data_IF_140974617184
#
_entry.id   IF_140974617184
#
_cell.length_a   1.000
_cell.length_b   1.000
_cell.length_c   1.000
_cell.angle_alpha   90.00
_cell.angle_beta   90.00
_cell.angle_gamma   90.00
#
_symmetry.space_group_name_H-M   'P 1'
#
loop_
_entity.id
_entity.type
_entity.pdbx_description
1 polymer ?
#
# COMPACT_ATOMS: atom_id res chain seq x y z
N UNK A 1 18.34 28.60 24.18
CA UNK A 1 17.45 28.15 23.71
C UNK A 1 17.34 26.45 22.97
N UNK A 2 17.12 25.27 23.76
CA UNK A 2 17.57 24.06 23.51
C UNK A 2 16.09 23.26 22.86
N UNK A 3 16.89 23.21 21.76
CA UNK A 3 15.59 22.21 20.84
C UNK A 3 15.59 20.69 21.33
N UNK A 4 14.78 20.23 22.25
CA UNK A 4 14.72 18.68 22.84
C UNK A 4 14.27 17.78 21.57
N UNK A 5 14.83 17.35 21.15
CA UNK A 5 14.55 15.92 20.35
C UNK A 5 13.57 14.83 20.39
N UNK A 6 12.29 15.45 20.76
CA UNK A 6 11.52 14.30 21.08
C UNK A 6 11.71 12.67 19.74
N UNK A 7 12.70 11.87 20.53
CA UNK A 7 12.79 10.63 19.25
C UNK A 7 12.29 9.53 20.20
N UNK A 8 11.21 9.09 19.25
CA UNK A 8 10.15 8.23 19.37
C UNK A 8 11.34 6.62 19.14
N UNK A 9 11.76 6.08 20.54
CA UNK A 9 11.96 4.72 20.91
C UNK A 9 11.37 3.91 20.15
N UNK A 10 11.05 3.17 19.42
CA UNK A 10 10.35 1.49 19.49
C UNK A 10 10.97 0.83 20.10
N UNK A 11 10.25 0.19 21.14
CA UNK A 11 10.72 -0.83 22.44
C UNK A 11 9.83 -1.52 21.46
N UNK A 12 11.24 -2.45 20.94
CA UNK A 12 11.20 -3.97 20.60
C UNK A 12 10.35 -4.91 21.74
N UNK A 13 9.64 -5.61 21.81
CA UNK A 13 9.04 -6.20 23.06
C UNK A 13 8.37 -8.21 22.18
N UNK A 14 9.51 -8.84 22.45
CA UNK A 14 9.22 -10.04 21.96
C UNK A 14 7.91 -10.56 22.82
N UNK A 15 6.95 -10.53 22.54
CA UNK A 15 5.78 -11.58 22.83
C UNK A 15 5.14 -12.01 21.71
N UNK A 16 5.67 -13.64 21.84
CA UNK A 16 4.82 -14.88 21.02
C UNK A 16 3.41 -14.97 22.30
N UNK A 17 2.78 -13.63 21.54
CA UNK A 17 1.27 -14.03 21.39
C UNK A 17 0.57 -14.61 20.18
N UNK A 18 -0.60 -14.96 19.97
CA UNK A 18 -1.35 -15.18 18.46
C UNK A 18 -1.73 -13.76 18.66
N UNK A 19 -1.67 -12.76 18.51
CA UNK A 19 -1.55 -11.32 18.13
C UNK A 19 -3.27 -11.34 17.20
N UNK A 20 -3.88 -11.48 17.94
CA UNK A 20 -5.37 -11.46 16.95
C UNK A 20 -5.82 -9.70 16.25
N UNK A 21 -5.47 -10.35 14.76
CA UNK A 21 -5.72 -9.18 14.13
C UNK A 21 -6.47 -7.65 14.99
N UNK A 22 -5.91 -6.92 15.02
CA UNK A 22 -6.08 -5.43 15.28
C UNK A 22 -6.62 -4.36 14.53
N UNK A 23 -7.96 -3.81 14.09
CA UNK A 23 -7.70 -2.80 13.29
C UNK A 23 -6.62 -2.05 12.84
N UNK A 24 -5.79 -1.51 12.05
CA UNK A 24 -4.64 -0.35 11.62
C UNK A 24 -4.61 -0.01 10.34
N UNK A 25 -3.48 0.73 10.75
CA UNK A 25 -3.14 1.09 9.26
C UNK A 25 -1.57 1.81 9.10
N UNK A 26 -1.03 1.46 8.61
CA UNK A 26 0.36 1.65 9.06
C UNK A 26 1.07 2.64 7.66
N UNK A 27 0.87 3.61 7.50
CA UNK A 27 1.87 4.84 6.77
C UNK A 27 2.98 5.13 6.89
N UNK A 28 4.00 5.03 5.74
CA UNK A 28 4.95 6.25 5.59
C UNK A 28 4.75 7.03 4.59
N UNK A 29 5.64 8.34 4.61
CA UNK A 29 5.27 9.48 4.10
C UNK A 29 6.56 9.91 3.77
N UNK A 30 7.07 10.56 2.34
CA UNK A 30 8.43 11.50 2.27
C UNK A 30 7.20 12.36 1.17
N UNK A 31 7.16 13.71 2.15
CA UNK A 31 6.48 14.51 0.87
C UNK A 31 8.08 15.47 0.29
N UNK A 32 8.91 15.20 -0.15
CA UNK A 32 9.72 15.64 -1.11
C UNK A 32 9.57 15.17 -1.86
N UNK A 33 9.24 13.65 -2.50
CA UNK A 33 9.06 12.65 -3.16
C UNK A 33 7.63 12.47 -3.61
N UNK A 34 6.86 13.45 -2.88
CA UNK A 34 5.41 13.36 -3.05
C UNK A 34 4.95 11.66 -2.72
N UNK A 35 5.25 10.71 -2.21
CA UNK A 35 5.04 9.50 -2.12
C UNK A 35 4.42 8.67 -0.71
N UNK A 36 3.55 7.98 -0.92
CA UNK A 36 2.89 7.96 0.46
C UNK A 36 3.21 5.84 -0.02
N UNK A 37 3.92 5.27 1.33
CA UNK A 37 4.07 3.83 1.43
C UNK A 37 2.84 2.47 2.14
N UNK A 38 2.29 2.39 1.91
CA UNK A 38 0.98 1.16 3.00
C UNK A 38 2.12 -0.04 3.82
N UNK A 39 2.21 0.09 4.44
CA UNK A 39 3.25 -1.05 5.07
C UNK A 39 2.55 -1.79 5.41
N UNK A 40 1.21 -1.83 6.00
CA UNK A 40 0.26 -3.16 6.70
C UNK A 40 -0.59 -2.26 7.33
N UNK A 41 -1.91 -3.09 6.64
CA UNK A 41 -2.94 -2.13 6.63
C UNK A 41 -3.91 -3.40 7.05
N UNK A 42 -4.98 -3.60 8.34
CA UNK A 42 -6.15 -4.02 8.28
C UNK A 42 -7.42 -3.42 8.81
N UNK A 43 -8.30 -3.45 7.62
CA UNK A 43 -9.39 -2.85 8.18
C UNK A 43 -10.84 -3.04 9.21
N UNK A 44 -11.16 -2.11 9.95
CA UNK A 44 -12.43 -2.97 11.06
C UNK A 44 -13.03 -4.23 9.90
N UNK A 45 -13.45 -4.12 9.06
CA UNK A 45 -14.17 -4.86 8.18
C UNK A 45 -13.49 -6.47 8.18
N UNK A 46 -11.98 -6.12 7.49
CA UNK A 46 -11.21 -7.29 7.41
C UNK A 46 -11.31 -7.93 9.14
N UNK A 47 -11.14 -7.50 10.06
CA UNK A 47 -11.17 -8.00 11.38
C UNK A 47 -12.33 -8.66 11.30
N UNK A 48 -13.52 -8.33 11.43
CA UNK A 48 -14.92 -8.44 11.56
C UNK A 48 -14.84 -10.07 10.48
N UNK A 49 -14.38 -9.96 9.41
CA UNK A 49 -14.18 -10.90 8.73
C UNK A 49 -13.30 -12.68 9.01
N UNK A 50 -12.27 -11.71 9.76
CA UNK A 50 -11.13 -12.81 10.18
C UNK A 50 -11.18 -13.40 11.54
N UNK A 51 -12.54 -12.61 12.24
CA UNK A 51 -13.08 -12.69 13.33
C UNK A 51 -14.32 -13.77 13.75
N UNK A 52 -14.74 -13.62 12.53
CA UNK A 52 -16.11 -14.16 12.03
C UNK A 52 -17.18 -13.59 13.59
N UNK A 53 -17.00 -12.21 13.92
CA UNK A 53 -17.63 -10.89 14.72
C UNK A 53 -18.19 -10.37 13.83
N UNK A 54 -19.58 -9.70 13.98
CA UNK A 54 -19.96 -8.79 13.55
C UNK A 54 -19.79 -7.82 14.79
N UNK A 55 -19.04 -6.30 14.73
CA UNK A 55 -18.89 -5.39 15.57
C UNK A 55 -20.39 -4.72 15.54
N UNK A 56 -21.30 -4.38 16.68
CA UNK A 56 -21.99 -3.46 16.58
C UNK A 56 -21.61 -2.26 15.92
N UNK A 57 -20.42 -2.03 15.45
CA UNK A 57 -19.92 -0.41 16.12
C UNK A 57 -18.64 -0.34 14.85
N UNK A 58 -18.73 -0.30 13.38
CA UNK A 58 -17.45 0.15 13.12
C UNK A 58 -17.49 1.87 12.56
N UNK A 59 -16.69 2.56 13.18
CA UNK A 59 -16.05 3.73 12.49
C UNK A 59 -16.39 4.19 10.95
N UNK A 60 -17.11 5.06 11.06
CA UNK A 60 -17.30 6.00 9.57
C UNK A 60 -16.14 5.86 8.95
N UNK A 61 -15.28 6.87 9.54
CA UNK A 61 -13.67 6.32 9.29
C UNK A 61 -12.90 5.08 9.48
N UNK A 62 -13.80 4.54 8.50
CA UNK A 62 -13.00 3.08 8.58
C UNK A 62 -12.25 2.23 6.76
N UNK A 63 -12.36 3.75 6.36
CA UNK A 63 -11.28 3.00 4.64
C UNK A 63 -9.94 3.38 4.78
N UNK A 64 -9.48 2.97 4.07
CA UNK A 64 -7.81 2.80 4.05
C UNK A 64 -7.96 4.34 3.23
N UNK A 65 -8.76 5.21 1.91
CA UNK A 65 -8.12 5.96 1.57
C UNK A 65 -8.79 7.29 2.17
N UNK A 66 -9.76 7.57 3.29
CA UNK A 66 -9.54 8.07 4.47
C UNK A 66 -8.91 8.85 5.17
N UNK A 67 -7.82 7.37 5.78
CA UNK A 67 -7.17 7.23 6.88
C UNK A 67 -5.96 8.15 5.69
N UNK A 68 -5.55 7.15 4.99
CA UNK A 68 -4.30 7.74 4.14
C UNK A 68 -4.32 9.28 3.83
N UNK A 69 -5.75 9.58 3.57
CA UNK A 69 -6.15 11.40 3.11
C UNK A 69 -5.56 12.42 4.27
N UNK A 70 -6.08 12.54 5.71
CA UNK A 70 -5.88 13.05 6.90
C UNK A 70 -4.64 13.05 7.15
N UNK A 71 -3.88 12.04 6.97
CA UNK A 71 -2.01 12.08 7.67
C UNK A 71 -1.56 11.93 6.76
N UNK A 72 -1.96 12.60 5.07
CA UNK A 72 -1.47 13.27 4.28
C UNK A 72 -1.19 14.40 4.18
N UNK A 73 -2.83 14.93 4.44
CA UNK A 73 -3.06 16.12 4.55
C UNK A 73 -2.38 16.85 6.05
N UNK A 74 -2.00 16.18 6.74
CA UNK A 74 -1.37 16.75 7.79
C UNK A 74 0.21 16.98 7.56
N UNK A 75 0.55 15.93 7.01
CA UNK A 75 2.09 15.94 6.36
C UNK A 75 2.45 17.59 5.43
N UNK A 76 1.04 17.22 4.81
CA UNK A 76 1.36 18.55 3.54
C UNK A 76 1.32 19.86 4.32
N UNK A 77 0.38 19.90 5.40
CA UNK A 77 0.08 21.14 5.67
C UNK A 77 1.07 21.30 7.01
N UNK A 78 1.97 20.46 7.30
CA UNK A 78 3.18 20.54 8.05
C UNK A 78 4.50 21.35 7.78
N UNK A 79 4.66 20.40 6.58
CA UNK A 79 5.84 21.28 5.58
C UNK A 79 5.32 22.25 4.32
N UNK A 80 4.34 22.62 4.73
CA UNK A 80 3.41 24.22 3.70
C UNK A 80 2.98 23.49 2.39
N UNK A 81 3.23 22.07 2.15
CA UNK A 81 2.78 21.96 1.10
C UNK A 81 1.10 21.59 0.34
N UNK A 82 0.46 21.77 -0.62
CA UNK A 82 -0.30 20.96 -1.19
C UNK A 82 -0.97 19.37 -1.41
N UNK A 83 -2.09 19.01 -0.67
CA UNK A 83 -2.30 17.86 -0.96
C UNK A 83 -1.99 16.97 -2.32
N UNK A 84 -2.52 17.87 -3.24
CA UNK A 84 -1.93 17.51 -4.54
C UNK A 84 -1.12 16.93 -5.10
N UNK A 85 -0.14 17.67 -4.35
CA UNK A 85 1.26 17.18 -4.88
C UNK A 85 2.05 15.49 -3.83
N UNK A 86 0.97 15.08 -4.51
CA UNK A 86 1.23 13.22 -4.67
C UNK A 86 1.45 12.58 -6.49
N UNK A 87 2.53 12.17 -6.19
CA UNK A 87 3.19 10.80 -7.26
C UNK A 87 2.80 9.73 -7.69
N UNK A 88 2.87 9.19 -6.01
CA UNK A 88 2.89 7.84 -6.01
C UNK A 88 2.38 7.27 -4.59
N UNK A 89 1.48 6.25 -4.87
CA UNK A 89 1.01 5.72 -3.97
C UNK A 89 1.53 3.75 -4.09
N UNK A 90 2.13 3.26 -2.95
CA UNK A 90 3.17 1.84 -2.70
C UNK A 90 2.12 1.16 -2.10
N UNK A 91 1.79 0.23 -2.28
CA UNK A 91 1.04 -0.82 -1.47
C UNK A 91 2.06 -2.13 -1.37
N UNK A 92 3.10 -1.74 -0.11
CA UNK A 92 3.87 -2.25 0.06
C UNK A 92 3.73 -4.18 0.59
N UNK A 93 4.22 -5.15 0.38
CA UNK A 93 3.75 -6.91 1.02
C UNK A 93 2.64 -7.06 0.68
N UNK A 94 2.05 -7.01 -1.03
CA UNK A 94 0.60 -7.36 -0.84
C UNK A 94 0.60 -8.83 -0.83
N UNK A 95 -0.35 -9.37 0.03
CA UNK A 95 -0.68 -11.16 0.58
C UNK A 95 -1.76 -11.08 0.18
N UNK A 96 -3.13 -10.26 0.10
CA UNK A 96 -4.35 -10.73 -0.96
C UNK A 96 -4.52 -11.65 -1.87
N UNK A 97 -4.59 -12.78 -1.43
CA UNK A 97 -4.38 -14.25 -2.94
C UNK A 97 -5.21 -13.67 -3.79
N UNK A 98 -6.47 -12.72 -3.93
CA UNK A 98 -7.19 -12.51 -5.52
C UNK A 98 -6.21 -11.21 -5.75
N UNK A 99 -5.56 -10.24 -5.16
CA UNK A 99 -5.08 -9.74 -5.28
C UNK A 99 -3.57 -10.20 -6.42
N UNK A 100 -2.93 -11.17 -5.68
CA UNK A 100 -1.79 -12.16 -5.70
C UNK A 100 -2.24 -12.87 -7.65
N UNK A 101 -3.19 -13.18 -7.49
CA UNK A 101 -3.76 -14.00 -8.82
C UNK A 101 -4.02 -12.68 -9.71
N UNK A 102 -4.28 -11.64 -9.63
CA UNK A 102 -4.51 -10.26 -10.56
C UNK A 102 -2.67 -10.21 -11.42
N UNK A 103 -1.48 -9.90 -9.90
CA UNK A 103 -0.96 -9.19 -10.12
C UNK A 103 0.20 -11.13 -10.89
N UNK A 104 0.01 -12.72 -10.76
CA UNK A 104 0.73 -13.52 -11.80
C UNK A 104 -0.25 -13.14 -12.78
N UNK A 105 -1.58 -13.03 -13.65
CA UNK A 105 -2.39 -12.53 -14.52
C UNK A 105 -1.38 -11.39 -15.80
N UNK A 106 -1.25 -10.39 -15.16
CA UNK A 106 -0.47 -9.39 -16.00
C UNK A 106 0.32 -9.36 -16.39
N UNK A 107 1.75 -10.40 -15.71
CA UNK A 107 2.83 -10.42 -16.42
C UNK A 107 2.86 -11.80 -17.44
N UNK A 108 2.42 -12.67 -17.06
CA UNK A 108 1.92 -14.27 -17.84
C UNK A 108 1.81 -13.66 -19.03
N UNK A 109 0.81 -12.29 -19.79
CA UNK A 109 0.33 -12.06 -21.38
C UNK A 109 1.89 -11.82 -21.71
N UNK A 110 2.92 -10.96 -21.33
CA UNK A 110 4.05 -10.28 -21.66
C UNK A 110 5.23 -11.18 -22.10
N UNK A 111 5.57 -12.31 -21.67
CA UNK A 111 6.50 -12.85 -21.73
C UNK A 111 7.84 -12.74 -21.15
N UNK A 112 7.69 -11.39 -20.82
CA UNK A 112 8.42 -10.83 -19.54
C UNK A 112 8.93 -11.54 -18.44
N UNK A 113 9.87 -11.92 -18.04
CA UNK A 113 10.95 -11.77 -16.89
C UNK A 113 10.45 -11.02 -15.71
N UNK A 114 9.44 -10.90 -14.56
CA UNK A 114 9.47 -10.01 -13.45
C UNK A 114 10.97 -10.13 -12.70
N UNK A 115 11.86 -8.95 -13.98
CA UNK A 115 13.11 -8.48 -13.24
C UNK A 115 12.82 -7.01 -12.15
N UNK A 116 14.02 -7.10 -11.35
CA UNK A 116 13.96 -6.10 -9.87
C UNK A 116 13.18 -4.74 -11.01
N UNK A 117 13.12 -4.88 -12.21
CA UNK A 117 12.65 -3.40 -12.94
C UNK A 117 10.93 -2.97 -13.11
N UNK A 118 10.40 -3.81 -12.46
CA UNK A 118 9.37 -3.74 -12.68
C UNK A 118 8.34 -4.13 -13.78
N UNK A 119 6.96 -4.80 -13.57
CA UNK A 119 6.17 -4.60 -14.65
C UNK A 119 5.26 -3.24 -14.81
N UNK A 120 5.28 -2.21 -15.82
CA UNK A 120 4.50 -0.97 -15.51
C UNK A 120 2.80 -1.01 -16.41
N UNK A 121 2.00 -0.96 -16.20
CA UNK A 121 0.56 -1.01 -16.37
C UNK A 121 -0.06 0.05 -16.69
N UNK A 122 -0.11 0.70 -17.93
CA UNK A 122 -1.62 1.95 -18.11
C UNK A 122 -2.71 1.88 -17.64
N UNK A 123 -3.72 2.39 -16.80
CA UNK A 123 -4.41 2.68 -16.79
C UNK A 123 -5.64 2.52 -17.91
N UNK A 124 -5.02 3.16 -19.24
CA UNK A 124 -5.37 2.89 -20.59
C UNK A 124 -5.33 1.84 -21.07
N UNK A 125 -4.90 0.47 -20.93
CA UNK A 125 -4.08 -0.71 -20.94
C UNK A 125 -5.71 -1.12 -22.10
N UNK A 126 -5.58 -1.32 -23.52
CA UNK A 126 -6.85 -2.21 -24.40
C UNK A 126 -7.35 -3.10 -23.74
N UNK A 127 -6.10 -4.12 -22.75
CA UNK A 127 -6.44 -5.57 -22.91
C UNK A 127 -7.22 -5.47 -20.69
N UNK A 128 -7.40 -4.41 -20.19
CA UNK A 128 -7.98 -4.13 -19.16
C UNK A 128 -7.18 -4.46 -18.03
N UNK A 129 -5.98 -4.66 -17.93
CA UNK A 129 -5.30 -4.82 -17.16
C UNK A 129 -4.83 -3.71 -16.01
N UNK A 130 -4.49 -2.56 -16.46
CA UNK A 130 -4.50 -1.27 -15.30
C UNK A 130 -5.77 -1.09 -14.39
N UNK A 131 -7.18 -1.43 -15.02
CA UNK A 131 -8.04 -1.48 -13.90
C UNK A 131 -8.63 -2.63 -13.50
N UNK A 132 -8.00 -4.06 -14.35
CA UNK A 132 -7.62 -5.14 -13.08
C UNK A 132 -7.04 -4.74 -11.47
N UNK A 133 -5.79 -3.88 -12.14
CA UNK A 133 -4.87 -4.22 -10.63
C UNK A 133 -5.46 -3.44 -10.05
N UNK A 134 -6.35 -1.96 -10.63
CA UNK A 134 -7.30 -1.17 -9.68
C UNK A 134 -8.18 -1.34 -9.06
N UNK A 135 -8.95 -2.45 -9.45
CA UNK A 135 -9.97 -3.17 -9.11
C UNK A 135 -9.52 -4.00 -7.91
N UNK A 136 -8.46 -4.71 -7.67
CA UNK A 136 -8.21 -5.69 -6.43
C UNK A 136 -8.26 -4.81 -5.60
N UNK A 137 -8.13 -5.16 -3.72
CA UNK A 137 -8.56 -4.68 -2.64
C UNK A 137 -7.25 -3.72 -2.15
N UNK A 138 -5.83 -3.81 -2.82
CA UNK A 138 -4.84 -3.16 -2.78
C UNK A 138 -5.11 -1.60 -3.49
N UNK A 139 -5.69 -1.95 -4.69
CA UNK A 139 -5.78 -0.89 -5.84
C UNK A 139 -6.91 0.02 -5.73
N UNK A 140 -8.16 -0.97 -5.08
CA UNK A 140 -9.68 -0.01 -4.56
C UNK A 140 -9.13 1.51 -3.74
N UNK A 141 -8.27 1.01 -2.43
CA UNK A 141 -7.94 1.85 -1.44
C UNK A 141 -7.46 3.49 -2.10
N UNK A 142 -6.91 2.78 -3.08
CA UNK A 142 -5.72 3.95 -3.72
C UNK A 142 -6.64 5.02 -4.68
N UNK A 143 -7.33 4.17 -5.32
CA UNK A 143 -8.19 4.55 -6.23
C UNK A 143 -9.47 5.80 -5.56
N UNK A 144 -9.66 5.11 -4.24
CA UNK A 144 -10.76 6.00 -3.83
C UNK A 144 -9.98 7.15 -3.09
N UNK A 145 -9.01 7.18 -2.89
CA UNK A 145 -8.06 8.46 -2.35
C UNK A 145 -8.51 9.97 -3.39
N UNK A 146 -7.98 9.49 -4.64
CA UNK A 146 -8.21 11.26 -5.13
C UNK A 146 -9.93 10.82 -5.64
N UNK A 147 -10.36 9.56 -5.51
CA UNK A 147 -12.10 10.45 -5.84
C UNK A 147 -12.73 10.39 -4.95
N UNK A 148 -12.66 10.36 -3.62
CA UNK A 148 -13.36 10.82 -2.14
C UNK A 148 -12.72 12.07 -2.24
N UNK A 149 -11.71 12.42 -2.34
CA UNK A 149 -11.09 13.80 -1.62
C UNK A 149 -11.08 14.85 -2.74
N UNK A 150 -11.95 14.86 -4.10
CA UNK A 150 -11.67 15.84 -5.28
C UNK A 150 -11.36 17.00 -4.88
N UNK A 151 -11.45 17.69 -3.75
CA UNK A 151 -11.24 18.77 -4.02
C UNK A 151 -10.26 19.31 -3.27
N UNK A 152 -9.60 18.47 -2.62
CA UNK A 152 -8.20 18.58 -2.09
C UNK A 152 -6.91 18.12 -3.32
N UNK A 153 -7.55 17.15 -4.04
CA UNK A 153 -6.39 16.10 -5.32
C UNK A 153 -6.59 16.56 -6.65
N UNK A 154 -8.19 17.56 -6.73
CA UNK A 154 -8.43 18.10 -8.33
C UNK A 154 -8.43 17.18 -8.89
N UNK A 155 -8.07 17.24 -10.28
CA UNK A 155 -8.06 16.36 -11.39
C UNK A 155 -7.15 15.33 -11.73
N UNK A 156 -6.43 15.17 -10.26
CA UNK A 156 -5.59 13.89 -10.11
C UNK A 156 -5.94 12.60 -10.43
N UNK A 157 -6.04 11.35 -10.76
CA UNK A 157 -6.26 9.86 -11.11
C UNK A 157 -5.18 9.17 -11.01
N UNK A 158 -5.13 8.39 -10.99
CA UNK A 158 -4.18 6.68 -11.14
C UNK A 158 -3.79 7.00 -12.52
N UNK A 159 -2.87 7.03 -12.94
CA UNK A 159 -2.59 6.94 -14.59
C UNK A 159 -1.67 5.43 -14.90
N UNK A 160 -1.14 4.66 -13.89
CA UNK A 160 -0.43 3.38 -14.25
C UNK A 160 -0.11 2.67 -12.63
N UNK A 161 -0.17 1.83 -12.55
CA UNK A 161 0.60 0.64 -11.55
C UNK A 161 1.63 -0.07 -11.94
N UNK A 162 2.64 -0.21 -11.04
CA UNK A 162 4.04 -1.30 -11.46
C UNK A 162 3.97 -1.92 -10.25
N UNK A 163 4.01 -3.24 -11.32
CA UNK A 163 4.68 -4.69 -10.17
C UNK A 163 5.60 -4.54 -10.19
N UNK A 164 6.58 -4.60 -8.64
CA UNK A 164 7.58 -4.78 -8.44
C UNK A 164 8.05 -5.85 -7.61
N UNK A 165 8.93 -6.96 -7.55
CA UNK A 165 9.14 -7.80 -6.27
C UNK A 165 10.40 -7.09 -5.58
N UNK A 166 10.64 -7.49 -4.28
CA UNK A 166 11.49 -7.00 -3.23
C UNK A 166 12.16 -8.76 -3.22
N UNK A 167 12.60 -9.48 -4.13
CA UNK A 167 13.26 -10.54 -4.07
C UNK A 167 14.53 -10.21 -2.95
N UNK A 168 15.09 -11.29 -1.62
CA UNK A 168 15.89 -10.73 -1.19
C UNK A 168 17.13 -11.44 -1.92
N UNK A 169 18.06 -10.33 -1.74
CA UNK A 169 19.25 -10.75 -2.88
C UNK A 169 19.79 -12.24 -2.18
N UNK A 170 20.30 -12.71 -2.93
CA UNK A 170 20.86 -14.05 -2.93
C UNK A 170 21.82 -13.92 -1.84
N UNK A 171 21.92 -14.03 -0.72
CA UNK A 171 23.23 -13.88 -0.03
C UNK A 171 23.05 -15.31 0.61
N UNK A 172 24.25 -15.55 0.43
CA UNK A 172 24.81 -17.03 0.03
C UNK A 172 25.22 -17.68 1.75
N UNK A 173 25.00 -16.51 2.74
CA UNK A 173 24.71 -16.86 4.39
C UNK A 173 24.07 -16.58 4.96
N UNK A 174 22.91 -17.00 4.68
CA UNK A 174 21.58 -16.85 5.72
C UNK A 174 21.44 -18.19 6.27
N UNK A 175 22.30 -18.93 7.30
CA UNK A 175 22.06 -19.32 7.93
C UNK A 175 20.78 -19.25 8.93
N UNK A 176 19.86 -20.63 8.77
CA UNK A 176 18.49 -21.13 8.69
C UNK A 176 18.29 -20.49 10.12
N UNK A 177 17.33 -19.08 10.12
CA UNK A 177 16.29 -18.51 11.33
C UNK A 177 15.04 -18.73 10.62
N UNK A 178 13.99 -20.02 10.83
CA UNK A 178 12.90 -20.13 10.56
C UNK A 178 12.34 -19.16 9.38
N UNK A 179 12.62 -19.82 8.57
CA UNK A 179 11.63 -19.04 7.44
C UNK A 179 10.55 -20.47 7.09
N UNK A 180 9.17 -19.60 7.03
CA UNK A 180 7.87 -20.07 6.62
C UNK A 180 8.49 -20.58 5.15
N UNK A 181 7.67 -21.87 4.42
CA UNK A 181 7.78 -22.82 3.45
C UNK A 181 7.18 -21.73 2.29
N UNK A 182 6.43 -21.17 2.77
CA UNK A 182 6.11 -20.47 1.29
C UNK A 182 6.53 -18.91 0.79
N UNK A 183 7.51 -19.33 -0.41
CA UNK A 183 8.13 -18.43 -1.14
C UNK A 183 6.97 -18.12 -1.94
N UNK A 184 5.91 -17.56 -1.69
CA UNK A 184 5.01 -16.13 -2.14
C UNK A 184 5.98 -15.25 -2.62
N UNK A 185 6.09 -14.90 -3.75
CA UNK A 185 7.03 -13.83 -4.07
C UNK A 185 6.34 -12.55 -3.41
N UNK A 186 7.14 -11.60 -2.76
CA UNK A 186 7.17 -10.06 -1.78
C UNK A 186 6.71 -9.63 -3.40
N UNK A 187 5.13 -9.17 -3.58
CA UNK A 187 5.05 -8.31 -4.35
C UNK A 187 4.60 -6.51 -3.96
N UNK A 188 4.98 -6.33 -4.41
CA UNK A 188 4.21 -4.35 -4.49
C UNK A 188 3.82 -4.19 -5.32
N UNK A 189 2.80 -3.23 -5.42
CA UNK A 189 2.25 -2.01 -6.10
C UNK A 189 2.39 -0.80 -5.97
N UNK A 190 3.04 0.17 -6.95
CA UNK A 190 3.51 1.02 -6.95
C UNK A 190 2.27 2.04 -7.79
N UNK A 191 1.36 2.60 -7.20
CA UNK A 191 0.32 3.35 -8.49
C UNK A 191 0.99 4.77 -8.51
N UNK A 192 1.28 5.31 -9.74
CA UNK A 192 1.20 6.71 -10.38
C UNK A 192 0.17 7.26 -10.22
N UNK A 193 -0.08 8.73 -9.68
CA UNK A 193 -0.69 9.56 -9.72
C UNK A 193 -0.20 10.67 -10.75
N UNK A 194 -1.44 11.79 -11.37
CA UNK A 194 -1.42 12.39 -12.47
C UNK A 194 -2.37 12.88 -12.94
N UNK A 195 -2.37 14.19 -13.33
CA UNK A 195 -3.25 14.53 -14.54
C UNK A 195 -3.26 13.66 -15.88
N UNK A 196 -4.31 13.27 -16.35
CA UNK A 196 -4.38 13.00 -17.79
C UNK A 196 -3.47 13.63 -18.85
#
# INVERSE_FOLDING_TARGET
MTISSLTLQYQNTNITKSIEPVPHYDLAMNFTHCVIVAYDSVSPYQVEIFKDIKSPIIPDLSRWSDIAYLQWAEVCKFHGTKVSNINYVIQHHTTNQITLEVIKEVPKKRKESLAPSGCVVSMKDSNGRGAALLGTQNGKGVAWLPAQHKEAFKDLTIISAEIFSCKPANNRDETELQHSPDKSSWFNLSFRIGQE
#
